data_IF_296009021559
#
_entry.id   IF_296009021559
#
_cell.length_a   1.000
_cell.length_b   1.000
_cell.length_c   1.000
_cell.angle_alpha   90.00
_cell.angle_beta   90.00
_cell.angle_gamma   90.00
#
_symmetry.space_group_name_H-M   'P 1'
#
loop_
_entity.id
_entity.type
_entity.pdbx_description
1 polymer ?
#
# COMPACT_ATOMS: atom_id res chain seq x y z
N UNK A 1 3.15 -1.78 -9.09
CA UNK A 1 2.72 -2.04 -7.77
C UNK A 1 4.80 -2.72 -7.71
N UNK A 2 4.82 -3.86 -7.24
CA UNK A 2 6.18 -4.48 -7.60
C UNK A 2 7.44 -3.74 -7.99
N UNK A 3 7.08 -3.10 -8.98
CA UNK A 3 8.26 -2.37 -9.88
C UNK A 3 8.26 -1.30 -8.84
N UNK A 4 7.88 -0.59 -8.13
CA UNK A 4 8.17 0.42 -7.53
C UNK A 4 8.43 0.09 -6.24
N UNK A 5 7.98 -0.62 -5.66
CA UNK A 5 8.66 -1.28 -4.39
C UNK A 5 9.74 -1.18 -4.14
N UNK A 6 10.30 -2.64 -5.11
CA UNK A 6 11.46 -2.74 -5.58
C UNK A 6 12.90 -1.59 -6.25
N UNK A 7 11.95 -0.40 -6.39
CA UNK A 7 12.77 0.97 -6.74
C UNK A 7 13.56 1.10 -5.31
N UNK A 8 12.05 1.40 -4.43
CA UNK A 8 12.07 1.85 -3.35
C UNK A 8 13.52 1.55 -2.16
N UNK A 9 13.31 0.26 -1.94
CA UNK A 9 14.19 -0.88 -2.14
C UNK A 9 15.77 -0.82 -1.73
N UNK A 10 15.75 -0.46 -3.45
CA UNK A 10 17.07 0.22 -4.05
C UNK A 10 17.53 1.38 -3.85
N UNK A 11 16.44 2.37 -3.01
CA UNK A 11 17.03 3.56 -3.04
C UNK A 11 16.37 4.26 -4.29
N UNK A 12 15.89 4.08 -5.09
CA UNK A 12 15.51 4.93 -6.35
C UNK A 12 13.93 5.62 -5.81
N UNK A 13 14.04 6.99 -6.28
CA UNK A 13 12.50 7.50 -6.00
C UNK A 13 11.37 6.77 -7.30
N UNK A 14 10.25 6.91 -7.02
CA UNK A 14 9.06 6.57 -7.93
C UNK A 14 8.43 7.87 -8.30
N UNK A 15 7.40 7.48 -9.35
CA UNK A 15 6.20 8.43 -8.97
C UNK A 15 5.06 7.43 -8.99
N UNK A 16 4.71 7.51 -7.92
CA UNK A 16 3.53 6.91 -7.53
C UNK A 16 1.87 7.96 -7.84
N UNK A 17 1.22 6.58 -8.36
CA UNK A 17 -0.33 6.80 -8.88
C UNK A 17 -1.18 7.50 -7.42
N UNK A 18 -1.70 8.37 -7.89
CA UNK A 18 -3.12 9.37 -7.15
C UNK A 18 -4.00 8.53 -7.16
N UNK A 19 -5.05 7.94 -6.45
CA UNK A 19 -6.73 7.51 -6.87
C UNK A 19 -7.51 8.40 -6.31
N UNK A 20 -7.82 9.25 -6.89
CA UNK A 20 -9.41 9.90 -6.99
C UNK A 20 -10.35 9.35 -6.02
N UNK A 21 -10.63 9.22 -4.54
CA UNK A 21 -11.74 8.69 -4.37
C UNK A 21 -13.51 9.62 -5.06
N UNK A 22 -13.21 10.67 -5.16
CA UNK A 22 -14.67 11.25 -6.12
C UNK A 22 -14.85 10.86 -7.80
N UNK A 23 -13.68 10.39 -8.31
CA UNK A 23 -14.30 9.70 -9.73
C UNK A 23 -13.83 8.31 -9.30
N UNK A 24 -13.96 7.57 -8.30
CA UNK A 24 -12.95 6.13 -8.50
C UNK A 24 -12.26 5.74 -9.44
N UNK A 25 -11.42 6.33 -9.30
CA UNK A 25 -10.34 6.03 -10.85
C UNK A 25 -8.77 6.71 -10.54
N UNK A 26 -7.71 6.74 -11.15
CA UNK A 26 -6.33 6.86 -11.04
C UNK A 26 -6.41 8.39 -11.78
N UNK A 27 -5.63 9.21 -10.89
CA UNK A 27 -5.50 10.59 -11.23
C UNK A 27 -4.08 10.39 -12.36
N UNK A 28 -4.17 11.27 -13.58
CA UNK A 28 -3.20 11.67 -14.86
C UNK A 28 -1.79 12.00 -13.58
N UNK A 29 -2.23 13.07 -12.34
CA UNK A 29 -0.91 13.02 -11.71
C UNK A 29 0.03 12.12 -11.10
N UNK A 30 0.92 12.57 -10.71
CA UNK A 30 1.78 11.08 -9.76
C UNK A 30 2.08 12.02 -8.30
N UNK A 31 2.68 11.21 -7.55
CA UNK A 31 3.03 11.54 -6.00
C UNK A 31 4.63 11.26 -6.15
N UNK A 32 5.58 11.93 -6.41
CA UNK A 32 7.20 11.51 -5.99
C UNK A 32 7.21 11.25 -4.88
N UNK A 33 7.75 9.87 -4.62
CA UNK A 33 8.13 9.20 -3.40
C UNK A 33 9.63 9.14 -3.50
N UNK A 34 10.14 9.63 -2.47
CA UNK A 34 11.59 9.46 -1.81
C UNK A 34 11.83 8.28 -1.18
N UNK A 35 13.08 7.57 -1.47
CA UNK A 35 13.24 6.38 -0.63
C UNK A 35 13.62 6.48 0.63
N UNK A 36 13.24 5.77 1.53
CA UNK A 36 13.44 5.92 3.03
C UNK A 36 13.93 5.05 3.77
N UNK A 37 14.33 4.42 4.88
CA UNK A 37 14.88 3.70 5.54
C UNK A 37 13.69 2.40 6.13
N UNK A 38 12.77 3.34 6.38
CA UNK A 38 11.35 2.58 6.76
C UNK A 38 10.50 2.34 5.70
N UNK A 39 9.80 1.62 5.02
CA UNK A 39 8.17 1.52 4.21
C UNK A 39 7.84 1.30 5.16
N UNK A 40 6.12 1.58 4.92
CA UNK A 40 4.93 0.84 5.19
C UNK A 40 4.27 0.61 4.32
N UNK A 41 4.24 -0.31 3.85
CA UNK A 41 3.78 -0.90 2.71
C UNK A 41 2.52 -1.71 3.20
N UNK A 42 1.08 -0.80 2.91
CA UNK A 42 -0.23 -1.06 3.70
C UNK A 42 -1.07 -1.36 2.31
N UNK A 43 -2.70 -1.60 2.62
CA UNK A 43 -3.63 -1.98 1.61
C UNK A 43 -4.61 -3.53 2.16
N UNK A 44 -5.37 -3.69 1.47
CA UNK A 44 -6.31 -4.86 1.80
C UNK A 44 -5.71 -6.32 1.38
N UNK A 45 -4.93 -5.96 0.24
CA UNK A 45 -4.27 -6.80 -0.83
C UNK A 45 -2.91 -7.22 -0.27
N UNK A 46 -2.24 -7.02 0.09
CA UNK A 46 -0.96 -6.70 0.32
C UNK A 46 0.00 -7.80 0.61
N UNK A 47 -0.93 -8.95 1.35
CA UNK A 47 -0.22 -10.45 1.46
C UNK A 47 -0.77 -11.52 0.75
N UNK A 48 -1.48 -10.90 -0.23
CA UNK A 48 -2.11 -11.70 -1.23
C UNK A 48 -0.72 -12.33 -2.10
N UNK A 49 -0.28 -11.47 -3.09
CA UNK A 49 0.52 -12.19 -3.53
C UNK A 49 1.85 -12.37 -3.29
N UNK A 50 2.12 -13.51 -3.71
CA UNK A 50 3.69 -13.93 -3.06
C UNK A 50 4.80 -13.09 -3.32
N UNK A 51 5.03 -12.81 -4.52
CA UNK A 51 6.25 -12.14 -4.97
C UNK A 51 6.44 -10.73 -4.08
N UNK A 52 5.48 -10.01 -3.56
CA UNK A 52 5.31 -9.13 -2.69
C UNK A 52 5.92 -9.50 -1.39
N UNK A 53 4.84 -10.77 -0.37
CA UNK A 53 5.46 -11.32 0.43
C UNK A 53 6.87 -11.15 0.62
N UNK A 54 7.88 -12.06 -0.29
CA UNK A 54 9.27 -12.19 -0.53
C UNK A 54 10.18 -11.13 -0.70
N UNK A 55 9.21 -9.90 -0.63
CA UNK A 55 9.85 -8.32 -0.56
C UNK A 55 9.24 -7.56 0.95
N UNK A 56 8.94 -8.01 1.72
CA UNK A 56 8.65 -7.91 2.99
C UNK A 56 9.75 -8.48 4.51
N UNK A 57 10.40 -6.99 5.49
CA UNK A 57 10.80 -7.83 6.19
C UNK A 57 10.05 -8.30 7.56
N UNK A 58 8.62 -7.41 7.64
CA UNK A 58 7.83 -7.44 8.22
C UNK A 58 6.53 -7.71 8.28
N UNK A 59 5.43 -8.79 7.91
CA UNK A 59 4.60 -8.94 7.71
C UNK A 59 3.40 -9.01 8.67
N UNK A 60 2.24 -7.81 9.29
CA UNK A 60 1.67 -8.06 9.91
C UNK A 60 -0.01 -8.21 9.10
N UNK A 61 -0.97 -8.65 9.52
CA UNK A 61 -2.41 -8.61 9.54
C UNK A 61 -2.67 -8.15 10.43
N UNK A 62 -4.18 -7.44 10.37
CA UNK A 62 -4.77 -6.91 11.59
C UNK A 62 -5.96 -8.13 11.21
N UNK A 63 -6.62 -8.73 12.35
CA UNK A 63 -7.74 -8.96 11.90
C UNK A 63 -8.58 -8.66 13.09
N UNK A 64 -9.87 -8.72 12.61
CA UNK A 64 -11.16 -7.46 13.99
C UNK A 64 -12.55 -8.50 13.70
N UNK A 65 -12.85 -8.66 14.25
CA UNK A 65 -14.73 -9.30 14.20
C UNK A 65 -15.35 -8.54 13.79
N UNK A 66 -16.25 -9.20 12.86
CA UNK A 66 -17.10 -8.53 12.04
C UNK A 66 -18.45 -7.56 12.86
N UNK A 67 -18.72 -7.92 13.97
CA UNK A 67 -19.67 -6.60 14.54
C UNK A 67 -18.54 -5.26 15.51
N UNK A 68 -17.18 -5.57 15.59
CA UNK A 68 -16.57 -4.44 15.77
C UNK A 68 -16.10 -4.10 14.37
N UNK A 69 -16.05 -4.24 12.91
CA UNK A 69 -15.73 -3.73 12.08
C UNK A 69 -17.13 -2.95 11.52
N UNK A 70 -18.14 -3.89 12.25
CA UNK A 70 -19.32 -3.14 11.51
C UNK A 70 -19.87 -1.95 12.51
N UNK A 71 -19.43 -1.75 13.66
CA UNK A 71 -20.16 -0.88 14.32
C UNK A 71 -19.00 0.64 14.47
N UNK A 72 -17.58 0.20 14.12
CA UNK A 72 -16.54 1.08 13.53
C UNK A 72 -17.07 2.03 12.07
N UNK A 73 -18.10 1.44 11.53
CA UNK A 73 -18.60 1.94 10.05
C UNK A 73 -19.15 2.50 9.93
N UNK A 74 -20.52 2.82 11.14
CA UNK A 74 -21.89 3.10 11.47
C UNK A 74 -21.11 4.84 11.90
N UNK A 75 -20.93 5.38 10.80
CA UNK A 75 -20.89 7.04 11.37
C UNK A 75 -22.00 7.88 10.23
#
# INVERSE_FOLDING_TARGET
MIKHLKKLIKGQEIEKPIYSFTDYTRKKETEKILPRDIIIFEGILVLEEEKIRNLLDIKIYVDADEDERFIRRLV
#
